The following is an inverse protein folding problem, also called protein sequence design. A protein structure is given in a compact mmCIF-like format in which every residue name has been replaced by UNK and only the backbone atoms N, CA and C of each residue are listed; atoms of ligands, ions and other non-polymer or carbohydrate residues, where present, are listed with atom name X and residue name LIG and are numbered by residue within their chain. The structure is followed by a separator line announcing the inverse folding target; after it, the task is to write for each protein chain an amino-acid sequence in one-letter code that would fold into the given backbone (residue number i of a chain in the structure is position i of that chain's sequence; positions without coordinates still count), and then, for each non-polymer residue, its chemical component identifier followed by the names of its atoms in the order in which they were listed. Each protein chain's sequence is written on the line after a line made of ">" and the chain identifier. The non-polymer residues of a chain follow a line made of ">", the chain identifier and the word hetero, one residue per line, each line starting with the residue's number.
data_IF_958613201465
#
_entry.id   IF_958613201465
#
_cell.length_a   1.000
_cell.length_b   1.000
_cell.length_c   1.000
_cell.angle_alpha   90.00
_cell.angle_beta   90.00
_cell.angle_gamma   90.00
#
_symmetry.space_group_name_H-M   'P 1'
#
loop_
_entity.id
_entity.type
_entity.pdbx_description
1 polymer ?
#
# COMPACT_ATOMS: atom_id res chain seq x y z
N UNK A 1 -6.10 -30.15 -27.25
CA UNK A 1 -6.85 -29.63 -25.46
C UNK A 1 -8.57 -29.08 -25.67
N UNK A 2 -9.07 -29.96 -24.76
CA UNK A 2 -10.66 -29.15 -25.33
C UNK A 2 -10.61 -27.74 -24.38
N UNK A 3 -11.67 -26.71 -24.60
CA UNK A 3 -11.41 -25.05 -24.16
C UNK A 3 -11.19 -25.23 -22.06
N UNK A 4 -11.92 -25.92 -21.65
CA UNK A 4 -11.51 -26.14 -20.40
C UNK A 4 -10.43 -26.02 -20.21
N UNK A 5 -9.88 -27.28 -20.51
CA UNK A 5 -8.41 -27.92 -20.20
C UNK A 5 -7.57 -26.72 -20.69
N UNK A 6 -7.81 -25.64 -21.62
CA UNK A 6 -6.82 -24.74 -22.50
C UNK A 6 -7.05 -23.31 -21.13
N UNK A 7 -8.30 -23.33 -20.79
CA UNK A 7 -8.65 -22.13 -19.21
C UNK A 7 -7.84 -22.23 -18.52
N UNK A 8 -8.01 -23.35 -18.11
CA UNK A 8 -6.70 -24.09 -16.57
C UNK A 8 -5.31 -24.19 -17.38
N UNK A 9 -5.02 -24.23 -18.14
CA UNK A 9 -3.67 -24.16 -18.09
C UNK A 9 -3.21 -22.83 -18.25
N UNK A 10 -4.01 -21.80 -18.81
CA UNK A 10 -3.91 -20.42 -18.91
C UNK A 10 -3.93 -19.58 -17.59
N UNK A 11 -4.91 -20.24 -16.92
CA UNK A 11 -4.82 -20.18 -15.41
C UNK A 11 -3.59 -20.15 -14.68
N UNK A 12 -3.16 -21.49 -14.60
CA UNK A 12 -1.80 -22.32 -13.85
C UNK A 12 -0.93 -21.47 -14.91
N UNK A 13 -0.94 -21.05 -16.04
CA UNK A 13 0.20 -19.89 -16.45
C UNK A 13 0.90 -18.87 -15.70
N UNK A 14 -0.49 -18.23 -15.49
CA UNK A 14 -0.49 -16.67 -14.67
C UNK A 14 -0.38 -16.66 -13.49
N UNK A 15 -0.81 -17.66 -12.51
CA UNK A 15 -0.21 -18.10 -11.46
C UNK A 15 1.38 -18.11 -11.32
N UNK A 16 1.74 -18.60 -11.95
CA UNK A 16 3.58 -18.51 -11.85
C UNK A 16 4.12 -17.34 -11.99
N UNK A 17 3.12 -16.15 -12.88
CA UNK A 17 3.68 -14.96 -13.21
C UNK A 17 4.41 -14.31 -12.08
N UNK A 18 5.70 -13.51 -11.73
CA UNK A 18 6.32 -12.84 -10.53
C UNK A 18 5.43 -11.76 -10.32
N UNK A 19 5.12 -11.49 -9.50
CA UNK A 19 3.79 -9.98 -9.02
C UNK A 19 5.78 -8.95 -8.33
N UNK A 20 5.46 -7.85 -8.90
CA UNK A 20 6.49 -6.91 -7.87
C UNK A 20 6.24 -6.85 -6.67
N UNK A 21 6.98 -6.20 -5.95
CA UNK A 21 7.23 -5.87 -4.60
C UNK A 21 6.09 -4.84 -4.36
N UNK A 22 6.37 -3.71 -5.57
CA UNK A 22 5.22 -2.31 -5.87
C UNK A 22 4.09 -2.82 -5.80
N UNK A 23 3.35 -3.57 -6.76
CA UNK A 23 2.42 -4.09 -7.26
C UNK A 23 1.49 -4.83 -5.77
N UNK A 24 2.28 -5.54 -5.09
CA UNK A 24 1.98 -6.32 -3.95
C UNK A 24 1.24 -5.40 -3.07
N UNK A 25 2.45 -4.17 -2.48
CA UNK A 25 2.05 -3.38 -1.54
C UNK A 25 1.34 -2.00 -2.46
N UNK A 26 0.76 -1.85 -3.41
CA UNK A 26 0.00 -0.60 -3.75
C UNK A 26 -1.76 -0.97 -3.61
N UNK A 27 -1.67 -2.25 -4.10
CA UNK A 27 -2.82 -3.12 -3.95
C UNK A 27 -3.09 -3.93 -3.03
N UNK A 28 -4.50 -3.70 -2.34
CA UNK A 28 -4.94 -5.05 -1.35
C UNK A 28 -5.80 -5.70 -2.56
N UNK A 29 -6.81 -5.73 -3.34
CA UNK A 29 -6.62 -6.54 -4.59
C UNK A 29 -6.86 -6.52 -5.51
N UNK A 30 -6.70 -7.43 -6.37
CA UNK A 30 -6.27 -7.34 -7.75
C UNK A 30 -7.27 -8.41 -8.50
N UNK A 31 -8.10 -8.21 -9.69
CA UNK A 31 -8.26 -9.34 -10.81
C UNK A 31 -8.38 -8.97 -11.79
N UNK A 32 -7.87 -10.25 -12.58
CA UNK A 32 -7.97 -10.56 -13.88
C UNK A 32 -9.69 -11.27 -14.16
N UNK A 33 -9.97 -10.70 -15.70
CA UNK A 33 -11.37 -11.17 -15.54
C UNK A 33 -11.18 -11.32 -17.30
N UNK A 34 -11.01 -12.90 -17.68
CA UNK A 34 -10.88 -12.77 -18.84
C UNK A 34 -12.06 -13.53 -19.46
N UNK A 35 -12.88 -12.99 -20.58
CA UNK A 35 -13.96 -13.64 -20.85
C UNK A 35 -13.72 -14.95 -21.64
N UNK A 36 -14.80 -15.17 -22.20
CA UNK A 36 -15.21 -16.63 -22.61
C UNK A 36 -14.61 -16.66 -24.30
N UNK A 37 -15.09 -15.37 -24.62
CA UNK A 37 -14.87 -15.33 -26.24
C UNK A 37 -13.11 -14.94 -26.13
N UNK A 38 -12.38 -14.32 -25.19
CA UNK A 38 -11.07 -14.09 -25.17
C UNK A 38 -10.31 -15.43 -25.61
N UNK A 39 -10.89 -16.48 -24.36
CA UNK A 39 -10.23 -17.73 -24.09
C UNK A 39 -10.20 -18.60 -25.20
N UNK A 40 -11.52 -18.49 -26.47
CA UNK A 40 -11.68 -19.05 -27.92
C UNK A 40 -10.55 -18.32 -28.45
N UNK A 41 -10.78 -16.79 -28.75
CA UNK A 41 -9.34 -16.05 -29.54
C UNK A 41 -8.14 -16.81 -29.58
N UNK A 42 -7.39 -17.17 -28.19
CA UNK A 42 -5.93 -17.23 -27.41
C UNK A 42 -5.86 -18.55 -28.07
N UNK A 43 -6.68 -19.39 -27.49
CA UNK A 43 -6.92 -20.94 -28.73
C UNK A 43 -6.64 -21.18 -29.75
N UNK A 44 -7.02 -20.25 -30.81
CA UNK A 44 -6.98 -20.47 -32.44
C UNK A 44 -6.12 -19.18 -32.73
N UNK A 45 -5.30 -18.24 -31.57
CA UNK A 45 -4.54 -17.03 -32.23
C UNK A 45 -3.27 -16.83 -31.09
N UNK A 46 -2.05 -17.84 -31.55
CA UNK A 46 -0.72 -17.87 -31.20
C UNK A 46 -0.34 -16.00 -30.25
N UNK A 47 -0.92 -15.56 -31.38
CA UNK A 47 -0.17 -14.06 -31.18
C UNK A 47 -1.15 -13.48 -29.88
N UNK A 48 -2.38 -13.19 -30.68
CA UNK A 48 -3.40 -12.66 -29.22
C UNK A 48 -3.28 -13.57 -27.98
N UNK A 49 -3.03 -14.47 -27.68
CA UNK A 49 -2.44 -15.20 -26.30
C UNK A 49 -1.06 -14.79 -25.84
N UNK A 50 0.06 -14.09 -26.67
CA UNK A 50 1.40 -13.89 -25.96
C UNK A 50 0.77 -12.67 -25.77
N UNK A 51 0.08 -11.99 -26.79
CA UNK A 51 -0.62 -10.10 -26.21
C UNK A 51 -1.16 -10.50 -24.74
N UNK A 52 -2.52 -11.18 -24.37
CA UNK A 52 -3.02 -11.40 -23.31
C UNK A 52 -2.01 -11.51 -22.44
N UNK A 53 -1.08 -12.80 -22.41
CA UNK A 53 -0.24 -13.16 -21.28
C UNK A 53 1.20 -12.38 -21.70
N UNK A 54 1.57 -11.55 -22.10
CA UNK A 54 2.07 -10.53 -21.92
C UNK A 54 1.60 -9.13 -21.07
N UNK A 55 0.26 -9.04 -21.52
CA UNK A 55 -0.16 -7.75 -20.64
C UNK A 55 -0.69 -7.98 -19.26
N UNK A 56 -0.81 -9.30 -18.76
CA UNK A 56 -0.86 -9.64 -17.70
C UNK A 56 0.91 -9.83 -16.93
N UNK A 57 1.99 -10.12 -17.43
CA UNK A 57 2.69 -10.36 -16.94
C UNK A 57 3.48 -8.59 -16.60
N UNK A 58 3.03 -7.50 -17.36
CA UNK A 58 3.56 -6.42 -17.71
C UNK A 58 2.63 -6.06 -16.48
N UNK A 59 1.44 -5.65 -16.21
CA UNK A 59 0.69 -5.50 -14.97
C UNK A 59 1.22 -6.13 -13.81
N UNK A 60 1.79 -7.01 -13.37
CA UNK A 60 2.23 -7.55 -12.45
C UNK A 60 3.67 -6.59 -12.39
N UNK A 61 4.51 -6.60 -13.09
CA UNK A 61 6.02 -6.18 -13.54
C UNK A 61 6.18 -4.52 -12.86
N UNK A 62 5.13 -3.70 -13.17
CA UNK A 62 4.94 -2.32 -12.69
C UNK A 62 5.98 -1.99 -11.16
N UNK A 63 6.78 -1.44 -11.37
CA UNK A 63 7.77 -1.11 -10.41
C UNK A 63 7.66 0.74 -9.87
N UNK A 64 6.48 1.67 -10.11
CA UNK A 64 6.93 2.72 -10.09
C UNK A 64 5.48 3.74 -10.29
N UNK A 65 4.25 3.67 -9.90
CA UNK A 65 3.51 4.74 -10.32
C UNK A 65 3.14 5.86 -9.30
N UNK A 66 2.80 6.63 -9.16
CA UNK A 66 2.59 8.30 -8.44
C UNK A 66 1.37 7.68 -7.75
N UNK A 67 0.67 6.58 -6.92
CA UNK A 67 -0.66 6.20 -6.66
C UNK A 67 -0.20 5.55 -5.31
N UNK A 68 -1.04 6.55 -4.33
CA UNK A 68 -1.21 5.67 -3.19
C UNK A 68 -1.29 4.79 -2.64
N UNK A 69 -1.21 3.93 -1.45
CA UNK A 69 -1.23 2.48 -0.98
C UNK A 69 -2.92 2.63 -0.75
N UNK A 70 -3.01 1.69 -0.84
CA UNK A 70 -4.19 0.04 -0.40
C UNK A 70 -5.50 0.67 -1.61
N UNK A 71 -4.82 0.55 -2.81
CA UNK A 71 -5.77 0.31 -4.22
C UNK A 71 -6.40 -1.12 -4.14
N UNK A 72 -7.67 -0.89 -5.17
CA UNK A 72 -8.39 -2.28 -5.64
C UNK A 72 -8.22 -1.56 -7.46
N UNK A 73 -7.77 -3.13 -7.66
CA UNK A 73 -8.17 -3.25 -9.39
C UNK A 73 -8.49 -4.14 -10.09
N UNK A 74 -8.97 -4.09 -11.30
CA UNK A 74 -9.37 -5.17 -12.06
C UNK A 74 -9.04 -4.76 -13.44
N UNK A 75 -8.76 -5.95 -14.06
CA UNK A 75 -7.82 -5.58 -16.06
C UNK A 75 -9.35 -6.70 -16.26
N UNK A 76 -10.06 -6.35 -17.31
CA UNK A 76 -10.91 -6.99 -18.06
C UNK A 76 -10.01 -7.25 -19.61
N UNK A 77 -10.07 -8.66 -19.86
CA UNK A 77 -9.45 -8.76 -21.26
C UNK A 77 -10.69 -9.74 -22.24
N UNK A 78 -11.08 -8.63 -23.34
CA UNK A 78 -11.83 -9.29 -24.29
C UNK A 78 -11.79 -10.12 -25.61
N UNK A 79 -11.94 -9.90 -25.91
CA UNK A 79 -11.92 -10.99 -27.56
C UNK A 79 -10.68 -10.20 -28.45
N UNK A 80 -10.82 -8.73 -28.28
CA UNK A 80 -9.75 -7.91 -28.97
C UNK A 80 -9.09 -7.03 -27.82
N UNK A 81 -7.66 -6.48 -28.45
CA UNK A 81 -7.19 -5.22 -27.51
C UNK A 81 -7.89 -4.34 -27.50
N UNK A 82 -8.98 -4.13 -28.04
CA UNK A 82 -9.99 -2.60 -28.05
C UNK A 82 -10.96 -2.82 -26.66
N UNK A 83 -11.27 -4.31 -26.79
CA UNK A 83 -11.89 -4.11 -25.62
C UNK A 83 -11.67 -5.27 -24.47
N UNK A 84 -10.09 -4.95 -24.33
CA UNK A 84 -9.41 -5.12 -23.19
C UNK A 84 -9.58 -3.48 -22.25
N UNK A 85 -9.65 -3.79 -21.27
CA UNK A 85 -10.14 -2.31 -20.07
C UNK A 85 -9.78 -2.89 -18.37
N UNK A 86 -8.88 -1.84 -17.95
CA UNK A 86 -8.67 -1.99 -17.04
C UNK A 86 -9.02 -0.90 -16.04
N UNK A 87 -8.81 -0.98 -14.63
CA UNK A 87 -9.33 0.01 -13.63
C UNK A 87 -8.42 0.18 -12.34
N UNK A 88 -8.00 1.07 -11.54
CA UNK A 88 -6.75 1.33 -10.61
C UNK A 88 -7.81 2.02 -9.42
N UNK A 89 -7.98 1.96 -8.56
CA UNK A 89 -8.42 3.33 -7.68
C UNK A 89 -8.50 3.16 -6.19
N UNK A 90 -8.53 4.11 -5.22
CA UNK A 90 -8.75 3.74 -4.10
C UNK A 90 -9.53 3.08 -3.28
N UNK A 91 -9.60 2.01 -2.14
CA UNK A 91 -10.66 1.57 -1.55
C UNK A 91 -11.17 2.47 -0.73
N UNK A 92 -12.75 2.86 -1.02
CA UNK A 92 -13.06 3.65 -0.13
C UNK A 92 -12.63 4.90 -0.07
N UNK A 93 -13.60 5.59 0.75
CA UNK A 93 -12.90 7.32 0.70
C UNK A 93 -11.95 7.75 1.28
N UNK A 94 -10.95 8.11 0.74
CA UNK A 94 -9.35 8.53 1.15
C UNK A 94 -10.26 9.21 2.52
N UNK A 95 -8.90 9.05 3.58
CA UNK A 95 -8.78 9.90 4.02
C UNK A 95 -8.79 11.28 4.78
N UNK A 96 -9.03 11.89 3.40
CA UNK A 96 -9.19 13.03 3.25
C UNK A 96 -10.46 13.76 4.14
N UNK A 97 -11.24 12.90 4.20
CA UNK A 97 -12.49 13.43 4.35
C UNK A 97 -12.63 13.64 5.94
N UNK A 98 -11.90 12.63 6.68
CA UNK A 98 -12.00 12.60 8.06
C UNK A 98 -10.94 13.61 8.94
N UNK A 99 -9.89 14.40 8.36
CA UNK A 99 -8.74 15.15 9.09
C UNK A 99 -9.17 16.28 8.87
N UNK A 100 -9.99 17.29 9.34
CA UNK A 100 -10.04 18.82 9.26
C UNK A 100 -11.20 18.89 10.51
N UNK A 101 -10.39 18.31 11.73
CA UNK A 101 -11.20 18.51 12.78
C UNK A 101 -9.32 19.50 13.14
N UNK A 102 -9.08 20.48 13.61
CA UNK A 102 -8.38 21.40 14.05
C UNK A 102 -6.92 20.45 15.05
N UNK A 103 -6.00 21.31 14.73
CA UNK A 103 -4.91 20.72 15.29
C UNK A 103 -4.26 19.21 14.55
N UNK A 104 -2.99 19.26 13.92
CA UNK A 104 -1.82 18.20 13.29
C UNK A 104 -1.88 16.89 14.60
N UNK A 105 -2.08 15.61 14.32
CA UNK A 105 -1.43 14.93 15.25
C UNK A 105 0.18 15.05 15.82
N UNK A 106 0.76 15.71 14.85
CA UNK A 106 2.39 16.03 15.14
C UNK A 106 2.46 17.38 16.11
N UNK A 107 1.19 18.46 16.04
CA UNK A 107 1.41 19.74 16.44
C UNK A 107 1.14 18.76 18.66
N UNK A 108 -0.22 18.04 18.80
CA UNK A 108 -0.38 17.53 19.63
C UNK A 108 0.93 16.30 20.44
N UNK A 109 1.23 15.69 19.73
CA UNK A 109 2.89 14.91 20.03
C UNK A 109 3.73 16.11 20.12
N UNK A 110 3.78 16.93 19.94
CA UNK A 110 4.73 18.02 19.97
C UNK A 110 4.96 19.09 21.36
N UNK A 111 3.42 19.38 21.45
CA UNK A 111 3.18 19.94 22.49
C UNK A 111 3.14 18.92 24.13
N UNK A 112 2.95 17.77 23.82
CA UNK A 112 2.66 16.69 24.96
C UNK A 112 4.51 16.65 25.28
N UNK A 113 5.56 16.42 24.19
CA UNK A 113 6.59 16.21 24.26
C UNK A 113 7.31 17.56 25.43
N UNK A 114 6.95 18.58 25.03
CA UNK A 114 7.43 19.77 25.48
C UNK A 114 7.07 20.09 26.72
N UNK A 115 5.88 19.70 27.29
CA UNK A 115 5.36 19.45 28.59
C UNK A 115 6.07 18.46 29.61
N UNK A 116 6.61 17.38 28.83
CA UNK A 116 7.50 16.29 29.63
C UNK A 116 8.55 16.94 30.17
N UNK A 117 9.31 17.61 28.64
CA UNK A 117 10.56 18.47 29.11
C UNK A 117 10.24 19.65 30.35
N UNK A 118 9.34 19.99 30.29
CA UNK A 118 9.61 21.33 31.32
C UNK A 118 9.28 20.49 32.54
N UNK A 119 8.57 19.64 32.61
CA UNK A 119 8.34 18.61 34.25
C UNK A 119 9.84 18.21 34.40
N UNK A 120 10.21 17.73 33.71
CA UNK A 120 11.88 16.56 34.04
C UNK A 120 12.91 18.00 34.36
N UNK A 121 13.03 19.40 33.96
CA UNK A 121 13.53 20.19 34.21
C UNK A 121 13.26 20.73 35.74
N UNK A 122 11.86 21.21 35.67
CA UNK A 122 11.53 21.61 36.94
C UNK A 122 12.15 20.46 38.42
N UNK A 123 11.94 19.31 37.89
CA UNK A 123 12.21 17.91 38.97
C UNK A 123 13.46 18.40 39.04
N UNK A 124 14.52 17.88 38.18
CA UNK A 124 16.08 18.56 38.30
C UNK A 124 16.49 19.34 38.71
N UNK A 125 15.54 21.02 38.76
CA UNK A 125 15.91 21.90 39.74
C UNK A 125 15.41 21.38 41.42
N UNK A 126 14.87 20.87 41.70
CA UNK A 126 13.93 20.56 42.82
C UNK A 126 14.72 19.43 43.78
N UNK A 127 15.33 18.75 42.24
CA UNK A 127 16.50 17.82 42.96
C UNK A 127 17.45 18.32 43.53
N UNK A 128 18.36 18.84 42.51
CA UNK A 128 19.60 19.99 42.60
C UNK A 128 19.64 20.77 43.96
N UNK A 129 18.63 21.78 43.69
CA UNK A 129 18.43 22.69 44.89
C UNK A 129 18.38 22.01 46.51
N UNK A 130 17.53 20.60 46.98
CA UNK A 130 17.38 20.70 47.66
C UNK A 130 18.53 19.22 47.99
N UNK A 131 19.14 18.71 47.00
CA UNK A 131 21.12 18.76 47.20
C UNK A 131 21.74 19.55 48.00
N UNK A 132 21.99 21.05 47.34
CA UNK A 132 22.53 22.00 47.68
C UNK A 132 22.23 22.35 49.42
N UNK A 133 20.80 22.38 49.58
CA UNK A 133 20.52 23.03 51.12
C UNK A 133 20.76 21.79 52.06
N UNK A 134 20.77 20.59 51.32
CA UNK A 134 21.22 20.08 52.10
C UNK A 134 23.20 19.83 52.59
N UNK A 135 23.91 20.14 51.66
CA UNK A 135 24.73 20.12 51.97
C UNK A 135 25.13 21.46 53.00
N UNK A 136 24.91 22.45 52.57
CA UNK A 136 25.20 23.91 53.27
C UNK A 136 24.55 23.31 55.05
N UNK A 137 24.02 23.02 55.29
CA UNK A 137 23.32 22.29 56.50
C UNK A 137 24.19 21.23 57.25
N UNK A 138 25.19 20.96 56.83
CA UNK A 138 26.03 19.85 57.17
C UNK A 138 27.44 20.35 57.56
N UNK A 139 27.66 21.41 57.09
CA UNK A 139 29.26 22.31 56.98
C UNK A 139 28.75 23.25 58.42
N UNK A 140 27.79 23.83 58.71
CA UNK A 140 27.60 24.77 59.39
C UNK A 140 27.02 23.91 61.31
N UNK A 141 27.73 22.91 61.23
CA UNK A 141 27.95 22.07 62.76
C UNK A 141 29.10 21.66 62.95
#
# INVERSE_FOLDING_TARGET
>A
MSLDEYKQWVMNQISQFPVSGWVRSTFSSGSIVIKEEAFERMKNDPEYENYVLNRVRSAYSVQGLPVGSNNVSFDVIGASPEECYGYAGPVGKSGSETANDGESWWEKRHERMEELMKEQEKEAVKRSTGKTKSCTKRISK
#
